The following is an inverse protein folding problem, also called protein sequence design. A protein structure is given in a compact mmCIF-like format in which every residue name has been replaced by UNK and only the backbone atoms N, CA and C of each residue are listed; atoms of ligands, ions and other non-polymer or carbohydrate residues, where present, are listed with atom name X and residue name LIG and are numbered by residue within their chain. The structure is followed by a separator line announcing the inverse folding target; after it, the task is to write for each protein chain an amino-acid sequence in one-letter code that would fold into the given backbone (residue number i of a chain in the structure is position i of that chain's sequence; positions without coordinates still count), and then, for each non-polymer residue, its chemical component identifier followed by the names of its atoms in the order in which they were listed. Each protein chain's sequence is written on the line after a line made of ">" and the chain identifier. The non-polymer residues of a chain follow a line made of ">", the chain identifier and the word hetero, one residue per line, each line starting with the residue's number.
data_IF_982145658414
#
_entry.id   IF_982145658414
#
_cell.length_a   1.000
_cell.length_b   1.000
_cell.length_c   1.000
_cell.angle_alpha   90.00
_cell.angle_beta   90.00
_cell.angle_gamma   90.00
#
_symmetry.space_group_name_H-M   'P 1'
#
loop_
_entity.id
_entity.type
_entity.pdbx_description
1 polymer ?
#
# COMPACT_ATOMS: atom_id res chain seq x y z
N UNK A 1 -15.93 17.25 -3.10
CA UNK A 1 -16.35 16.09 -3.76
C UNK A 1 -17.10 16.57 -5.62
N UNK A 2 -16.22 15.45 -6.20
CA UNK A 2 -16.89 15.79 -7.83
C UNK A 2 -18.18 15.78 -8.45
N UNK A 3 -18.94 16.11 -9.33
CA UNK A 3 -19.99 15.74 -9.67
C UNK A 3 -19.70 13.93 -10.39
N UNK A 4 -20.34 12.81 -10.94
CA UNK A 4 -19.92 12.00 -11.08
C UNK A 4 -20.11 11.92 -13.25
N UNK A 5 -21.06 13.01 -13.23
CA UNK A 5 -21.16 13.49 -15.04
C UNK A 5 -20.47 14.59 -14.94
N UNK A 6 -19.10 15.22 -15.73
CA UNK A 6 -18.25 15.82 -16.13
C UNK A 6 -18.12 16.02 -17.34
N UNK A 7 -18.82 15.32 -18.20
CA UNK A 7 -18.99 15.56 -19.60
C UNK A 7 -20.12 16.78 -19.98
N UNK A 8 -19.35 17.59 -21.21
CA UNK A 8 -20.15 18.42 -21.87
C UNK A 8 -21.12 18.03 -22.60
N UNK A 9 -22.11 18.82 -22.66
CA UNK A 9 -23.67 18.11 -24.16
C UNK A 9 -23.16 17.79 -25.16
N UNK A 10 -23.23 16.91 -25.73
CA UNK A 10 -22.80 16.26 -26.68
C UNK A 10 -21.59 16.02 -26.89
N UNK A 11 -20.88 15.63 -26.17
CA UNK A 11 -19.48 14.93 -25.90
C UNK A 11 -19.76 13.78 -24.98
N UNK A 12 -21.08 13.07 -25.39
CA UNK A 12 -20.74 11.99 -24.15
C UNK A 12 -20.31 10.62 -24.51
N UNK A 13 -19.14 10.20 -23.56
CA UNK A 13 -18.97 8.98 -23.88
C UNK A 13 -19.80 7.57 -23.76
N UNK A 14 -21.04 7.65 -23.68
CA UNK A 14 -22.07 6.71 -24.30
C UNK A 14 -22.33 6.57 -25.43
N UNK A 15 -22.03 7.58 -26.19
CA UNK A 15 -22.40 7.66 -27.72
C UNK A 15 -21.35 6.02 -28.35
N UNK A 16 -22.58 5.49 -28.53
CA UNK A 16 -21.95 4.13 -29.16
C UNK A 16 -22.80 3.00 -28.08
N UNK A 17 -22.55 3.10 -26.76
CA UNK A 17 -22.51 2.35 -25.70
C UNK A 17 -23.03 3.11 -24.62
N UNK A 18 -24.82 2.93 -24.20
CA UNK A 18 -25.78 3.88 -23.68
C UNK A 18 -25.08 3.35 -22.23
N UNK A 19 -24.93 4.08 -21.46
CA UNK A 19 -24.84 4.10 -19.85
C UNK A 19 -25.56 2.86 -19.34
N UNK A 20 -26.81 2.83 -19.28
CA UNK A 20 -27.58 1.85 -19.06
C UNK A 20 -27.52 0.31 -19.17
N UNK A 21 -26.71 0.30 -20.52
CA UNK A 21 -26.15 -0.82 -21.19
C UNK A 21 -25.01 -1.78 -20.34
N UNK A 22 -23.82 -0.22 -20.52
CA UNK A 22 -22.88 -0.61 -19.42
C UNK A 22 -22.79 -1.26 -18.00
N UNK A 23 -23.60 -0.42 -17.47
CA UNK A 23 -23.90 -1.04 -16.10
C UNK A 23 -24.44 -2.10 -15.97
N UNK A 24 -25.56 -2.49 -16.79
CA UNK A 24 -26.00 -3.86 -16.95
C UNK A 24 -24.99 -4.84 -17.11
N UNK A 25 -24.19 -4.89 -18.08
CA UNK A 25 -22.91 -5.10 -18.29
C UNK A 25 -21.92 -5.80 -17.05
N UNK A 26 -21.36 -4.41 -16.69
CA UNK A 26 -20.74 -4.22 -15.07
C UNK A 26 -21.13 -5.17 -14.10
N UNK A 27 -23.08 -5.13 -13.88
CA UNK A 27 -23.36 -5.91 -12.88
C UNK A 27 -23.35 -7.55 -13.18
N UNK A 28 -23.57 -7.57 -14.68
CA UNK A 28 -23.87 -9.02 -15.00
C UNK A 28 -22.07 -9.91 -15.01
N UNK A 29 -21.22 -9.11 -15.15
CA UNK A 29 -19.94 -9.15 -14.77
C UNK A 29 -19.60 -9.43 -13.64
N UNK A 30 -20.16 -8.74 -12.71
CA UNK A 30 -19.94 -8.96 -11.23
C UNK A 30 -20.80 -10.34 -10.40
N UNK A 31 -20.97 -10.79 -11.17
CA UNK A 31 -22.33 -12.05 -10.57
C UNK A 31 -21.12 -13.41 -10.86
N UNK A 32 -20.26 -13.06 -11.72
CA UNK A 32 -19.40 -14.25 -12.29
C UNK A 32 -18.48 -14.42 -11.06
N UNK A 33 -18.50 -13.49 -10.22
CA UNK A 33 -17.25 -13.84 -8.91
C UNK A 33 -16.08 -13.53 -9.31
N UNK A 34 -15.24 -14.13 -10.64
CA UNK A 34 -13.82 -13.95 -10.48
C UNK A 34 -13.86 -14.01 -12.06
N UNK A 35 -12.89 -13.20 -12.78
CA UNK A 35 -12.04 -13.12 -14.30
C UNK A 35 -11.01 -14.13 -13.86
N UNK A 36 -10.16 -15.10 -15.07
CA UNK A 36 -9.08 -15.65 -14.99
C UNK A 36 -7.62 -14.80 -14.86
N UNK A 37 -6.91 -15.18 -13.65
CA UNK A 37 -5.44 -15.26 -12.89
C UNK A 37 -5.33 -13.95 -12.55
N UNK A 38 -4.80 -13.40 -11.13
CA UNK A 38 -4.34 -12.30 -10.73
C UNK A 38 -2.87 -12.05 -11.42
N UNK A 39 -3.24 -10.35 -12.05
CA UNK A 39 -1.79 -10.22 -12.76
C UNK A 39 -0.92 -9.30 -11.80
N UNK A 40 0.56 -9.99 -12.02
CA UNK A 40 1.20 -9.43 -11.47
C UNK A 40 1.99 -8.97 -12.09
N UNK A 41 2.66 -7.97 -12.33
CA UNK A 41 3.45 -7.02 -13.77
C UNK A 41 5.20 -7.34 -13.07
N UNK A 42 5.56 -8.51 -13.70
CA UNK A 42 7.15 -8.94 -14.21
C UNK A 42 7.89 -8.05 -14.61
N UNK A 43 9.01 -7.87 -13.97
CA UNK A 43 10.07 -7.30 -13.82
C UNK A 43 10.55 -7.26 -15.36
N UNK A 44 10.75 -8.71 -16.24
CA UNK A 44 10.51 -8.89 -17.59
C UNK A 44 9.72 -7.71 -18.40
N UNK A 45 8.21 -7.28 -17.81
CA UNK A 45 7.73 -6.43 -18.56
C UNK A 45 7.62 -5.26 -18.20
N UNK A 46 8.22 -4.54 -17.23
CA UNK A 46 8.89 -2.98 -17.14
C UNK A 46 8.93 -2.33 -18.02
N UNK A 47 8.77 -1.16 -18.03
CA UNK A 47 9.10 -0.23 -19.58
C UNK A 47 10.74 0.36 -19.07
N UNK A 48 11.53 0.01 -20.10
CA UNK A 48 12.90 0.22 -20.87
C UNK A 48 12.95 1.52 -20.51
N UNK A 49 14.58 1.62 -19.54
CA UNK A 49 14.42 2.39 -19.06
C UNK A 49 15.20 3.84 -20.20
N UNK A 50 14.65 4.92 -20.08
CA UNK A 50 15.12 5.94 -21.21
C UNK A 50 15.86 7.00 -20.24
N UNK A 51 16.44 7.62 -21.15
CA UNK A 51 17.61 8.47 -20.79
C UNK A 51 16.86 10.19 -20.12
N UNK A 52 15.33 10.17 -20.61
CA UNK A 52 14.56 11.20 -19.97
C UNK A 52 14.18 10.71 -18.81
N UNK A 53 14.12 9.63 -18.34
CA UNK A 53 13.68 9.08 -16.82
C UNK A 53 14.44 9.58 -15.79
N UNK A 54 13.81 10.11 -14.94
CA UNK A 54 14.20 10.79 -13.74
C UNK A 54 14.67 10.22 -12.62
N UNK A 55 13.63 8.71 -12.42
CA UNK A 55 14.01 7.86 -11.37
C UNK A 55 13.56 6.53 -11.78
N UNK A 56 14.73 5.71 -11.76
CA UNK A 56 14.29 4.17 -12.37
C UNK A 56 12.89 4.29 -11.56
N UNK A 57 12.16 2.76 -13.21
CA UNK A 57 10.97 1.99 -12.81
C UNK A 57 10.67 1.34 -11.53
N UNK A 58 11.44 1.04 -11.13
CA UNK A 58 11.70 0.05 -10.17
C UNK A 58 11.44 0.85 -8.58
N UNK A 59 11.97 2.29 -8.39
CA UNK A 59 12.16 3.23 -7.69
C UNK A 59 10.78 4.38 -7.87
N UNK A 60 10.50 4.19 -8.99
CA UNK A 60 8.91 5.11 -9.06
C UNK A 60 7.97 4.91 -8.78
N UNK A 61 8.20 3.14 -8.90
CA UNK A 61 6.82 1.81 -8.64
C UNK A 61 6.75 1.86 -6.49
N UNK A 62 8.02 1.64 -5.83
CA UNK A 62 8.21 1.66 -4.96
C UNK A 62 7.67 2.78 -3.96
N UNK A 63 8.42 4.19 -4.54
CA UNK A 63 7.59 5.22 -4.30
C UNK A 63 5.82 5.28 -3.95
N UNK A 64 5.71 5.03 -5.08
CA UNK A 64 4.10 5.22 -5.79
C UNK A 64 3.67 4.03 -4.76
N UNK A 65 3.88 3.05 -4.12
CA UNK A 65 3.37 1.57 -3.87
C UNK A 65 3.26 2.45 -2.18
N UNK A 66 4.51 2.66 -1.63
CA UNK A 66 4.52 3.05 -0.32
C UNK A 66 4.17 4.03 0.22
N UNK A 67 3.99 5.24 -1.03
CA UNK A 67 2.97 6.21 -0.11
C UNK A 67 1.22 6.16 -0.51
N UNK A 68 0.93 5.24 -1.39
CA UNK A 68 0.03 4.89 -1.10
C UNK A 68 -0.29 3.86 -0.05
N UNK A 69 0.35 3.09 0.45
CA UNK A 69 0.34 1.83 1.48
C UNK A 69 -0.12 2.77 2.95
N UNK A 70 1.17 3.80 2.84
CA UNK A 70 0.69 4.56 4.25
C UNK A 70 -0.46 5.49 4.47
N UNK A 71 -0.67 5.90 3.68
CA UNK A 71 -2.05 7.22 3.26
C UNK A 71 -3.39 6.52 3.50
N UNK A 72 -3.38 4.98 3.10
CA UNK A 72 -4.80 4.31 3.54
C UNK A 72 -4.61 4.46 4.98
N UNK A 73 -5.07 5.59 5.76
CA UNK A 73 -5.05 5.40 7.44
C UNK A 73 -6.01 4.21 8.01
N UNK A 74 -7.12 3.95 7.53
CA UNK A 74 -8.05 3.08 7.90
C UNK A 74 -8.52 1.69 7.40
N UNK A 75 -9.44 1.28 7.94
CA UNK A 75 -10.34 -0.11 7.61
C UNK A 75 -11.33 0.39 6.91
N UNK A 76 -11.57 -0.18 5.52
CA UNK A 76 -12.33 0.00 4.87
C UNK A 76 -12.08 -0.06 3.52
N UNK A 77 -13.35 -0.09 2.31
CA UNK A 77 -13.20 0.00 0.74
C UNK A 77 -13.26 1.57 0.86
N UNK A 78 -13.50 2.14 1.20
CA UNK A 78 -13.66 4.05 1.48
C UNK A 78 -12.22 4.36 1.60
N UNK A 79 -11.45 4.01 2.22
CA UNK A 79 -10.18 4.10 2.23
C UNK A 79 -8.94 3.83 1.29
N UNK A 80 -9.22 3.08 0.44
CA UNK A 80 -8.29 2.57 -0.51
C UNK A 80 -7.61 4.01 -1.36
N UNK A 81 -6.31 3.56 -1.40
CA UNK A 81 -6.21 5.05 -1.57
C UNK A 81 -4.80 4.43 -2.74
N UNK A 82 -4.73 5.54 -3.83
CA UNK A 82 -3.44 5.86 -5.16
C UNK A 82 -3.03 6.68 -5.00
N UNK A 83 -1.51 6.43 -5.44
CA UNK A 83 -0.73 7.34 -4.97
C UNK A 83 0.07 7.48 -6.29
N UNK A 84 0.63 8.67 -7.45
CA UNK A 84 1.70 8.52 -8.10
C UNK A 84 2.86 9.75 -7.67
N UNK A 85 4.16 9.72 -8.17
CA UNK A 85 5.33 10.57 -7.58
C UNK A 85 5.89 10.68 -8.83
N UNK A 86 6.29 12.13 -9.38
CA UNK A 86 6.29 12.49 -10.39
C UNK A 86 7.06 13.94 -10.55
N UNK A 87 7.92 14.33 -11.41
CA UNK A 87 8.68 15.84 -10.90
C UNK A 87 7.98 16.70 -11.68
N UNK A 88 8.28 17.76 -10.35
CA UNK A 88 7.10 19.18 -10.36
C UNK A 88 7.80 19.83 -11.68
N UNK A 89 6.42 20.10 -11.75
CA UNK A 89 6.08 20.90 -12.96
C UNK A 89 7.35 22.09 -12.84
N UNK A 90 8.11 22.68 -13.75
CA UNK A 90 8.39 23.65 -14.02
C UNK A 90 9.75 24.02 -12.67
N UNK A 91 9.74 23.51 -11.45
CA UNK A 91 10.61 23.43 -10.70
C UNK A 91 11.24 22.21 -10.17
N UNK A 92 12.75 22.61 -9.62
CA UNK A 92 13.31 21.12 -8.70
C UNK A 92 12.44 20.58 -7.63
N UNK A 93 11.93 19.65 -7.81
CA UNK A 93 11.08 18.73 -6.53
C UNK A 93 10.31 17.80 -7.27
N UNK A 94 9.52 16.99 -6.56
CA UNK A 94 8.52 16.16 -6.62
C UNK A 94 7.37 16.66 -6.40
N UNK A 95 6.14 16.39 -6.94
CA UNK A 95 4.72 16.62 -6.71
C UNK A 95 4.37 14.96 -6.32
N UNK A 96 3.96 14.78 -5.29
CA UNK A 96 3.57 13.76 -4.50
C UNK A 96 1.78 13.60 -4.58
N UNK A 97 0.91 12.90 -5.32
CA UNK A 97 -0.41 12.95 -5.69
C UNK A 97 -1.26 11.84 -5.19
N UNK A 98 -2.52 12.25 -3.87
CA UNK A 98 -3.22 11.20 -3.33
C UNK A 98 -4.81 11.28 -3.82
N UNK A 99 -5.03 9.69 -4.34
CA UNK A 99 -6.70 10.09 -4.08
C UNK A 99 -7.19 8.31 -3.33
N UNK A 100 -8.24 8.50 -3.11
CA UNK A 100 -8.64 7.54 -2.05
C UNK A 100 -10.30 7.71 -2.41
N UNK A 101 -10.81 6.41 -2.30
CA UNK A 101 -12.16 6.15 -2.65
C UNK A 101 -13.19 7.35 -2.88
N UNK A 102 -13.29 7.37 -1.23
CA UNK A 102 -13.80 8.71 -0.28
C UNK A 102 -13.54 9.72 -0.01
N UNK A 103 -12.12 9.79 -1.15
CA UNK A 103 -11.56 11.33 -0.66
C UNK A 103 -10.27 11.46 0.80
N UNK A 104 -9.13 12.09 -0.04
CA UNK A 104 -8.19 12.19 1.31
C UNK A 104 -8.55 13.32 2.89
N UNK A 105 -8.23 12.61 3.55
CA UNK A 105 -8.82 12.85 4.31
C UNK A 105 -7.89 14.08 5.27
N UNK A 106 -8.24 15.14 5.90
CA UNK A 106 -6.79 16.03 6.33
C UNK A 106 -5.93 15.42 7.40
N UNK A 107 -6.72 14.51 8.25
CA UNK A 107 -5.56 14.08 9.01
C UNK A 107 -4.28 13.00 8.51
N UNK A 108 -4.43 12.35 7.38
CA UNK A 108 -4.10 11.96 5.96
C UNK A 108 -2.93 13.43 5.58
N UNK A 109 -3.36 14.30 5.21
CA UNK A 109 -3.05 15.30 4.32
C UNK A 109 -1.86 15.93 5.61
N UNK A 110 -2.20 16.32 6.84
CA UNK A 110 -1.51 16.65 7.76
C UNK A 110 -0.01 15.94 7.77
N UNK A 111 -0.35 14.23 7.93
CA UNK A 111 0.42 13.86 8.67
C UNK A 111 1.59 13.22 7.40
N UNK A 112 1.05 13.77 5.74
CA UNK A 112 1.85 13.18 4.61
C UNK A 112 2.89 14.59 4.70
N UNK A 113 2.17 15.84 5.18
CA UNK A 113 2.62 16.98 5.06
C UNK A 113 3.84 16.53 6.14
N UNK A 114 3.78 16.51 6.90
CA UNK A 114 4.44 16.23 8.39
C UNK A 114 5.91 15.30 7.69
N UNK A 115 5.91 14.20 7.07
CA UNK A 115 6.53 13.03 6.46
C UNK A 115 7.36 13.86 5.58
N UNK A 116 6.77 14.94 4.67
CA UNK A 116 7.55 15.07 3.52
C UNK A 116 8.62 16.49 3.86
N UNK A 117 8.17 17.43 5.17
CA UNK A 117 8.88 18.11 5.37
C UNK A 117 10.59 17.06 6.64
N UNK A 118 10.11 16.13 6.67
CA UNK A 118 11.31 15.28 7.64
C UNK A 118 12.11 14.95 6.21
N UNK A 119 11.39 14.71 5.26
CA UNK A 119 12.52 13.80 4.03
C UNK A 119 13.07 15.01 3.52
N UNK A 120 12.47 16.12 3.26
CA UNK A 120 13.20 17.38 2.90
C UNK A 120 14.44 17.74 3.88
N UNK A 121 14.33 17.70 5.48
CA UNK A 121 15.30 17.79 5.93
C UNK A 121 16.41 16.51 5.58
N UNK A 122 16.02 15.50 5.73
CA UNK A 122 17.12 14.38 5.25
C UNK A 122 17.46 14.88 4.02
N UNK A 123 16.81 15.43 2.76
CA UNK A 123 17.55 15.57 1.45
C UNK A 123 18.75 16.47 1.78
N UNK A 124 18.16 17.86 2.56
CA UNK A 124 19.05 18.40 2.95
C UNK A 124 19.97 18.54 3.52
N UNK A 125 20.18 17.78 4.10
CA UNK A 125 21.12 16.74 5.28
C UNK A 125 21.13 17.49 6.51
N UNK A 126 20.33 17.81 7.07
CA UNK A 126 20.03 18.19 7.78
C UNK A 126 19.80 17.44 9.25
N UNK A 127 19.44 16.15 8.71
CA UNK A 127 19.42 14.84 9.52
C UNK A 127 20.08 13.80 8.93
N UNK A 128 20.06 12.88 10.12
CA UNK A 128 20.64 11.36 9.59
C UNK A 128 19.65 10.62 8.31
N UNK A 129 19.89 9.69 8.03
CA UNK A 129 18.76 8.52 7.82
C UNK A 129 18.11 8.01 8.42
N UNK A 130 19.28 7.81 9.52
CA UNK A 130 18.39 6.76 10.53
C UNK A 130 17.49 7.97 11.52
N UNK A 131 17.84 8.99 11.55
CA UNK A 131 17.32 9.86 12.33
C UNK A 131 15.49 10.20 11.20
N UNK A 132 15.93 10.24 10.30
CA UNK A 132 14.90 10.55 9.14
C UNK A 132 13.92 9.50 9.31
N UNK A 133 14.45 7.89 9.27
CA UNK A 133 13.82 6.88 9.39
C UNK A 133 13.01 6.61 10.71
N UNK A 134 13.31 6.88 11.56
CA UNK A 134 12.55 6.82 12.63
C UNK A 134 11.66 8.14 13.24
N UNK A 135 12.14 9.36 12.84
CA UNK A 135 11.02 10.23 12.47
C UNK A 135 10.00 10.42 11.63
N UNK A 136 9.81 9.64 10.71
CA UNK A 136 8.73 9.38 9.94
C UNK A 136 8.02 8.21 10.06
N UNK A 137 8.63 6.72 10.85
CA UNK A 137 7.84 5.95 11.71
C UNK A 137 6.92 5.95 12.77
N UNK A 138 7.36 7.40 13.57
CA UNK A 138 6.04 8.28 14.51
C UNK A 138 5.53 8.67 13.61
N UNK A 139 5.43 9.24 13.23
CA UNK A 139 4.05 9.90 12.01
C UNK A 139 3.71 9.17 11.39
N UNK A 140 4.27 8.09 10.72
CA UNK A 140 2.96 6.61 10.07
C UNK A 140 2.64 5.82 10.97
N UNK A 141 3.53 5.37 12.12
CA UNK A 141 2.28 4.56 13.36
C UNK A 141 1.17 5.24 13.95
N UNK A 142 1.59 7.05 13.95
CA UNK A 142 0.18 7.35 14.93
C UNK A 142 -0.85 7.79 13.60
N UNK A 143 -0.03 8.00 12.66
CA UNK A 143 -1.60 7.61 11.55
C UNK A 143 -2.16 6.63 11.20
N UNK A 144 -1.24 5.66 11.54
CA UNK A 144 -2.31 4.35 10.91
C UNK A 144 -2.26 3.30 12.67
N UNK A 145 -2.14 4.42 13.30
CA UNK A 145 -2.48 3.12 14.83
C UNK A 145 -3.80 2.06 14.85
N UNK A 146 -4.85 2.52 14.33
CA UNK A 146 -5.79 1.76 14.68
C UNK A 146 -5.90 0.58 13.31
N UNK A 147 -4.72 1.13 12.01
CA UNK A 147 -4.84 0.05 11.14
C UNK A 147 -4.22 -1.30 11.45
N UNK A 148 -3.04 -0.64 12.42
CA UNK A 148 -1.91 -1.84 12.77
C UNK A 148 -2.94 -2.47 13.78
N UNK A 149 -3.33 -1.94 14.47
CA UNK A 149 -4.25 -2.88 15.68
C UNK A 149 -5.18 -3.77 15.25
N UNK A 150 -5.54 -3.37 14.22
CA UNK A 150 -6.64 -4.11 13.73
C UNK A 150 -6.10 -5.12 12.62
N UNK A 151 -4.78 -5.14 12.38
CA UNK A 151 -4.12 -6.07 11.52
C UNK A 151 -3.53 -7.08 12.62
N UNK A 152 -2.94 -6.80 13.41
CA UNK A 152 -2.80 -7.93 14.81
C UNK A 152 -3.30 -8.50 15.18
N UNK A 153 -4.88 -7.96 15.22
CA UNK A 153 -6.37 -8.47 16.46
C UNK A 153 -5.68 -8.36 17.86
N UNK A 154 -5.00 -6.80 18.23
CA UNK A 154 -5.01 -6.10 19.59
C UNK A 154 -6.28 -6.20 19.88
N UNK A 155 -6.49 -6.28 21.27
CA UNK A 155 -7.27 -5.14 22.38
C UNK A 155 -7.97 -3.81 22.23
N UNK A 156 -6.45 -3.14 21.60
CA UNK A 156 -6.35 -1.47 21.16
C UNK A 156 -6.92 -1.25 19.81
N UNK A 157 -7.60 -2.33 19.12
CA UNK A 157 -8.10 -1.97 18.27
C UNK A 157 -9.67 -1.45 17.99
N UNK A 158 -9.93 -0.74 16.89
CA UNK A 158 -11.05 0.23 17.21
C UNK A 158 -12.27 -0.54 16.27
N UNK A 159 -12.86 -1.23 15.92
CA UNK A 159 -13.84 -1.88 14.79
C UNK A 159 -14.38 -0.74 14.31
N UNK A 160 -14.13 -0.37 13.09
CA UNK A 160 -15.15 0.13 12.33
C UNK A 160 -16.64 0.03 12.36
N UNK A 161 -17.75 0.51 12.49
CA UNK A 161 -19.17 -0.25 12.64
C UNK A 161 -19.47 -1.48 11.76
N UNK A 162 -18.99 -1.54 10.31
CA UNK A 162 -19.53 -2.28 9.34
C UNK A 162 -18.52 -3.42 9.17
N UNK A 163 -17.83 -3.65 10.40
CA UNK A 163 -16.59 -4.81 10.65
C UNK A 163 -17.71 -5.44 11.84
N UNK A 164 -18.60 -6.83 11.46
CA UNK A 164 -19.07 -7.64 12.25
C UNK A 164 -18.17 -9.08 12.33
N UNK A 165 -17.63 -9.88 13.46
CA UNK A 165 -17.71 -10.98 13.78
C UNK A 165 -17.03 -11.45 14.41
N UNK A 166 -16.60 -12.47 14.93
CA UNK A 166 -15.58 -13.21 15.98
C UNK A 166 -14.20 -12.49 15.74
N UNK A 167 -13.74 -12.00 17.24
CA UNK A 167 -12.18 -11.38 17.27
C UNK A 167 -11.39 -12.79 16.95
N UNK A 168 -10.30 -12.74 15.59
CA UNK A 168 -9.57 -13.98 15.54
C UNK A 168 -8.39 -13.37 16.74
N UNK A 169 -7.99 -14.91 16.73
CA UNK A 169 -6.70 -15.09 17.57
C UNK A 169 -5.40 -14.22 17.08
N UNK A 170 -4.39 -13.55 18.01
CA UNK A 170 -3.88 -12.70 17.64
C UNK A 170 -2.72 -12.95 16.67
N UNK A 171 -2.26 -12.19 15.25
CA UNK A 171 -1.62 -12.31 14.24
C UNK A 171 -0.53 -13.12 14.91
N UNK A 172 0.05 -12.45 16.03
CA UNK A 172 1.79 -13.29 16.25
C UNK A 172 1.71 -14.41 16.87
N UNK A 173 0.25 -14.64 17.74
CA UNK A 173 0.25 -16.48 18.01
C UNK A 173 0.07 -17.55 16.76
N UNK A 174 -0.80 -16.72 15.65
CA UNK A 174 -0.91 -17.37 14.81
C UNK A 174 0.13 -18.06 13.69
N UNK A 175 1.28 -17.04 13.16
CA UNK A 175 2.61 -16.86 12.90
C UNK A 175 3.47 -17.60 13.82
N UNK A 176 3.82 -17.70 14.76
CA UNK A 176 4.43 -18.81 15.51
C UNK A 176 3.92 -19.80 15.43
N UNK A 177 2.77 -20.36 15.84
CA UNK A 177 2.24 -21.79 15.38
C UNK A 177 2.22 -22.23 14.30
N UNK A 178 2.15 -21.57 13.29
CA UNK A 178 2.59 -21.63 11.93
C UNK A 178 3.87 -22.08 11.55
N UNK A 179 5.29 -21.04 12.02
CA UNK A 179 6.10 -21.84 12.32
C UNK A 179 7.15 -22.69 12.77
N UNK A 180 6.32 -23.30 14.09
CA UNK A 180 6.36 -24.07 14.80
C UNK A 180 5.72 -25.87 14.82
N UNK A 181 4.77 -25.46 14.12
CA UNK A 181 4.56 -26.80 13.59
C UNK A 181 4.95 -27.42 12.39
N UNK A 182 6.11 -27.01 11.79
CA UNK A 182 6.54 -27.62 10.02
C UNK A 182 7.66 -27.53 10.56
N UNK A 183 8.65 -28.71 10.31
CA UNK A 183 9.94 -29.17 9.99
C UNK A 183 10.04 -28.56 8.45
N UNK A 184 11.42 -27.78 8.54
CA UNK A 184 11.55 -28.01 6.95
C UNK A 184 12.19 -28.95 6.17
N UNK A 185 11.52 -29.35 5.29
CA UNK A 185 11.53 -30.79 4.28
C UNK A 185 13.05 -30.83 4.02
N UNK A 186 14.19 -29.63 3.97
CA UNK A 186 15.80 -29.80 3.50
C UNK A 186 16.07 -29.50 4.94
N UNK A 187 17.06 -30.93 5.09
CA UNK A 187 17.77 -30.73 6.01
C UNK A 187 19.36 -30.52 5.34
N UNK A 188 20.10 -28.67 5.40
CA UNK A 188 21.41 -28.70 5.00
C UNK A 188 21.55 -27.65 6.46
N UNK A 189 22.89 -27.82 6.68
CA UNK A 189 23.54 -27.35 7.67
C UNK A 189 23.31 -25.35 7.57
N UNK A 190 23.29 -25.43 6.72
CA UNK A 190 23.14 -23.42 6.47
C UNK A 190 21.39 -23.44 6.96
N UNK A 191 20.53 -24.00 6.14
CA UNK A 191 18.71 -23.82 6.28
C UNK A 191 18.73 -24.27 7.84
N UNK A 192 19.39 -25.14 8.51
CA UNK A 192 19.24 -25.00 9.86
C UNK A 192 19.16 -23.87 10.81
N UNK A 193 20.55 -22.99 10.63
CA UNK A 193 20.81 -21.60 11.58
C UNK A 193 19.43 -20.73 10.89
N UNK A 194 19.19 -20.80 9.71
CA UNK A 194 18.59 -19.85 9.17
C UNK A 194 16.40 -19.90 9.54
N UNK A 195 16.60 -21.58 9.87
CA UNK A 195 15.45 -21.67 10.73
C UNK A 195 15.40 -21.53 12.09
N UNK A 196 16.54 -21.95 12.94
CA UNK A 196 16.30 -21.37 13.80
C UNK A 196 16.60 -19.77 14.56
N UNK A 197 17.17 -19.10 13.93
CA UNK A 197 17.02 -17.82 13.46
C UNK A 197 15.54 -17.10 12.91
N UNK A 198 15.15 -17.43 12.47
CA UNK A 198 13.76 -17.23 11.96
C UNK A 198 12.88 -17.91 13.30
N UNK A 199 12.51 -18.92 14.13
CA UNK A 199 11.76 -19.44 15.18
C UNK A 199 12.01 -18.37 16.55
N UNK A 200 13.81 -17.99 16.78
CA UNK A 200 13.73 -17.12 17.92
C UNK A 200 13.21 -15.69 17.26
N UNK A 201 13.07 -15.06 15.98
CA UNK A 201 12.51 -14.05 15.57
C UNK A 201 10.95 -13.86 15.80
N UNK A 202 10.29 -15.03 16.08
CA UNK A 202 8.94 -15.57 15.62
C UNK A 202 8.50 -15.40 17.22
N UNK A 203 9.44 -15.98 18.21
CA UNK A 203 9.18 -16.17 19.20
C UNK A 203 9.30 -14.53 19.59
N UNK A 204 10.53 -13.66 19.44
CA UNK A 204 10.19 -12.25 19.65
C UNK A 204 9.64 -11.20 19.33
N UNK A 205 8.92 -11.93 18.00
CA UNK A 205 7.52 -10.67 17.80
C UNK A 205 6.40 -11.36 18.98
N UNK A 206 6.34 -12.90 18.99
CA UNK A 206 5.00 -13.48 19.87
C UNK A 206 5.16 -12.67 21.53
N UNK A 207 6.14 -12.61 21.95
CA UNK A 207 6.88 -11.78 23.03
C UNK A 207 6.07 -10.14 22.99
N UNK A 208 6.77 -9.91 22.07
CA UNK A 208 6.57 -8.19 21.39
C UNK A 208 5.50 -8.04 21.55
N UNK A 209 4.31 -8.66 21.07
CA UNK A 209 3.08 -8.47 20.93
C UNK A 209 2.24 -8.63 22.62
N UNK A 210 2.63 -10.11 23.33
CA UNK A 210 2.02 -9.94 24.81
C UNK A 210 2.43 -8.65 25.47
N UNK A 211 3.94 -7.98 25.03
CA UNK A 211 4.17 -6.63 25.78
C UNK A 211 3.17 -5.54 25.70
N UNK A 212 3.22 -5.35 24.15
CA UNK A 212 1.88 -4.33 23.74
C UNK A 212 0.34 -5.08 24.58
N UNK A 213 -0.15 -6.24 24.42
CA UNK A 213 -1.29 -6.52 25.00
C UNK A 213 -1.14 -6.28 26.64
N UNK A 214 -0.26 -6.49 27.22
CA UNK A 214 -0.04 -6.00 28.64
C UNK A 214 0.39 -4.21 28.78
N UNK A 215 0.58 -3.12 27.91
CA UNK A 215 1.02 -1.96 27.86
C UNK A 215 -0.19 -1.04 28.46
N UNK A 216 0.25 0.18 29.19
CA UNK A 216 -0.74 1.08 29.20
C UNK A 216 -1.07 1.90 28.38
N UNK A 217 -2.06 2.84 28.18
CA UNK A 217 -2.58 3.76 26.92
C UNK A 217 -1.67 4.53 27.07
N UNK A 218 -0.88 4.86 27.54
CA UNK A 218 0.83 6.06 26.72
C UNK A 218 1.41 5.15 26.78
N UNK A 219 1.73 3.78 26.38
CA UNK A 219 3.05 3.18 26.03
C UNK A 219 2.63 2.63 25.37
N UNK A 220 1.35 2.17 24.72
CA UNK A 220 1.01 1.74 23.71
C UNK A 220 1.56 1.88 22.30
N UNK A 221 1.77 3.16 21.76
CA UNK A 221 2.36 3.12 20.63
C UNK A 221 4.02 2.93 20.83
N UNK A 222 4.95 3.03 21.37
CA UNK A 222 5.78 2.45 21.54
C UNK A 222 6.06 1.01 21.57
N UNK A 223 4.72 0.22 22.06
CA UNK A 223 5.03 -1.13 22.15
C UNK A 223 4.60 -1.51 20.80
N UNK A 224 3.80 -0.65 19.99
CA UNK A 224 3.45 -0.88 18.68
C UNK A 224 4.16 -0.99 17.52
N UNK A 225 5.33 0.21 17.45
CA UNK A 225 6.95 0.74 16.93
C UNK A 225 7.64 -0.94 17.22
N UNK A 226 7.33 -1.33 18.44
CA UNK A 226 8.50 -2.50 18.50
C UNK A 226 8.01 -3.72 18.21
N UNK A 227 6.84 -4.35 18.12
CA UNK A 227 6.16 -5.22 17.47
C UNK A 227 6.28 -5.02 15.70
N UNK A 228 6.58 -3.70 15.14
CA UNK A 228 6.49 -3.62 13.58
C UNK A 228 7.73 -4.13 13.87
N UNK A 229 8.97 -3.76 14.17
CA UNK A 229 10.27 -3.90 14.07
C UNK A 229 10.81 -5.41 14.13
N UNK A 230 10.24 -6.01 15.04
CA UNK A 230 9.92 -7.62 15.34
C UNK A 230 8.98 -8.30 14.15
N UNK A 231 8.39 -8.13 13.58
CA UNK A 231 7.50 -8.56 12.43
C UNK A 231 8.45 -8.54 11.31
N UNK A 232 9.73 -6.72 11.05
CA UNK A 232 10.09 -6.89 9.81
C UNK A 232 11.71 -7.34 10.08
N UNK A 233 12.55 -7.85 11.15
CA UNK A 233 12.67 -9.14 11.46
C UNK A 233 12.37 -10.49 10.76
N UNK A 234 11.48 -10.45 10.67
CA UNK A 234 10.80 -11.86 10.40
C UNK A 234 11.54 -12.31 8.45
N UNK A 235 11.43 -11.17 7.59
CA UNK A 235 11.61 -10.41 6.68
C UNK A 235 12.75 -11.26 5.95
N UNK A 236 12.71 -11.37 4.71
CA UNK A 236 14.45 -11.14 4.31
C UNK A 236 14.30 -9.70 3.73
N UNK A 237 15.39 -9.04 4.41
CA UNK A 237 15.55 -7.49 3.67
C UNK A 237 14.87 -6.45 4.32
N UNK A 238 13.85 -6.95 4.68
CA UNK A 238 12.48 -6.55 5.44
C UNK A 238 10.98 -6.50 4.26
N UNK A 239 11.30 -7.04 3.40
CA UNK A 239 10.56 -7.05 2.28
C UNK A 239 9.55 -8.44 2.28
N UNK A 240 10.06 -9.42 2.67
CA UNK A 240 9.13 -10.63 2.20
C UNK A 240 9.89 -12.24 3.07
N UNK A 241 8.46 -12.37 4.14
CA UNK A 241 8.40 -13.65 4.70
C UNK A 241 8.50 -14.83 3.64
N UNK A 242 7.29 -14.72 2.48
CA UNK A 242 6.93 -15.60 1.98
C UNK A 242 8.71 -16.01 1.33
N UNK A 243 9.73 -15.62 1.08
CA UNK A 243 10.65 -15.80 -0.18
C UNK A 243 11.36 -16.37 1.19
N UNK A 244 11.85 -16.03 2.62
CA UNK A 244 12.41 -16.40 3.39
C UNK A 244 11.72 -17.84 3.67
N UNK A 245 10.69 -17.82 3.81
CA UNK A 245 10.18 -19.81 4.10
C UNK A 245 10.49 -20.55 2.81
N UNK A 246 10.48 -19.61 1.70
CA UNK A 246 10.83 -20.73 0.58
C UNK A 246 12.25 -20.56 0.71
N UNK A 247 13.04 -20.41 1.03
CA UNK A 247 14.67 -20.49 1.22
C UNK A 247 14.40 -21.36 2.00
N UNK A 248 14.01 -21.19 3.25
CA UNK A 248 14.32 -22.22 4.21
C UNK A 248 13.46 -23.75 4.18
N UNK A 249 12.46 -23.64 3.05
CA UNK A 249 11.99 -24.72 2.18
C UNK A 249 10.66 -25.36 2.98
N UNK A 250 9.59 -24.42 3.44
CA UNK A 250 8.63 -25.07 3.73
C UNK A 250 7.74 -24.87 2.66
N UNK A 251 6.74 -26.07 2.72
CA UNK A 251 5.83 -26.47 1.67
C UNK A 251 4.93 -25.20 0.64
N UNK A 252 5.07 -24.93 -0.46
CA UNK A 252 4.34 -24.03 -1.03
C UNK A 252 2.97 -23.69 -0.08
N UNK A 253 2.03 -24.54 0.16
CA UNK A 253 0.61 -24.08 0.60
C UNK A 253 0.95 -23.04 1.78
N UNK A 254 2.35 -23.38 2.68
CA UNK A 254 2.32 -22.47 3.70
C UNK A 254 3.18 -20.58 3.43
N UNK A 255 3.33 -21.14 2.14
CA UNK A 255 4.52 -20.00 2.23
C UNK A 255 3.90 -18.66 1.64
N UNK A 256 2.63 -18.25 1.19
CA UNK A 256 1.82 -17.53 0.79
C UNK A 256 0.27 -17.72 1.62
N UNK A 257 0.18 -17.61 2.62
CA UNK A 257 -0.91 -17.86 3.76
C UNK A 257 -1.42 -16.52 4.13
N UNK A 258 -2.28 -15.90 4.35
CA UNK A 258 -3.21 -14.95 5.18
C UNK A 258 -2.39 -14.13 6.36
N UNK A 259 -1.67 -14.94 6.76
CA UNK A 259 -1.02 -14.79 8.49
C UNK A 259 0.35 -14.09 8.21
N UNK A 260 1.18 -14.94 6.61
CA UNK A 260 2.26 -14.51 6.13
C UNK A 260 2.51 -13.32 5.38
N UNK A 261 0.69 -13.10 4.54
CA UNK A 261 0.70 -11.93 4.19
C UNK A 261 0.65 -10.82 5.56
N UNK A 262 -0.26 -11.17 6.33
CA UNK A 262 -0.01 -10.31 7.56
C UNK A 262 1.20 -9.81 8.35
N UNK A 263 1.90 -10.53 8.25
CA UNK A 263 3.33 -10.14 8.36
C UNK A 263 4.05 -9.19 7.77
N UNK A 264 4.07 -9.84 6.33
CA UNK A 264 4.83 -8.43 5.56
C UNK A 264 3.84 -6.76 5.57
N UNK A 265 2.99 -7.26 6.05
CA UNK A 265 1.90 -5.71 5.92
C UNK A 265 2.22 -5.16 7.03
N UNK A 266 2.51 -5.49 8.29
CA UNK A 266 2.71 -5.46 9.59
C UNK A 266 4.85 -4.55 9.35
N UNK A 267 5.22 -5.52 9.09
CA UNK A 267 6.77 -5.21 8.37
C UNK A 267 6.64 -3.55 7.59
N UNK A 268 6.06 -4.15 6.71
CA UNK A 268 6.08 -2.89 5.53
C UNK A 268 6.47 -1.58 6.13
N UNK A 269 5.61 -1.06 7.15
CA UNK A 269 5.63 0.36 8.03
C UNK A 269 7.14 0.51 8.25
N UNK A 270 8.14 -0.18 9.00
CA UNK A 270 9.23 -0.03 8.99
C UNK A 270 10.12 0.14 8.02
N UNK A 271 10.15 -0.61 7.09
CA UNK A 271 10.29 -0.91 5.51
C UNK A 271 10.25 0.40 4.73
N UNK A 272 8.81 0.76 5.25
CA UNK A 272 8.60 2.49 4.00
C UNK A 272 9.57 3.05 4.50
N UNK A 273 9.85 3.49 6.28
CA UNK A 273 10.06 4.60 6.49
C UNK A 273 11.77 4.40 6.50
N UNK A 274 12.59 3.53 5.99
CA UNK A 274 13.55 2.93 5.90
C UNK A 274 14.14 3.51 4.64
N UNK A 275 12.99 2.91 3.34
CA UNK A 275 12.97 2.99 1.87
C UNK A 275 12.91 4.51 1.41
N UNK A 276 11.99 5.36 2.06
CA UNK A 276 11.93 6.27 1.86
C UNK A 276 13.32 7.54 2.46
N UNK A 277 13.86 7.29 3.86
CA UNK A 277 15.26 7.57 4.18
C UNK A 277 16.06 7.54 3.40
N UNK A 278 15.98 6.38 2.50
CA UNK A 278 17.31 6.22 1.62
C UNK A 278 16.94 7.27 0.37
N UNK A 279 15.88 7.05 0.12
CA UNK A 279 15.15 7.57 -1.48
C UNK A 279 15.34 9.08 -1.61
N UNK A 280 15.16 9.53 -0.64
CA UNK A 280 15.42 10.89 0.04
C UNK A 280 17.27 12.08 -0.21
N UNK A 281 17.51 10.74 0.63
CA UNK A 281 19.23 10.98 0.62
C UNK A 281 20.09 10.60 -0.72
N UNK A 282 19.57 9.45 -1.63
CA UNK A 282 20.00 9.36 -2.63
C UNK A 282 19.27 9.78 -3.86
N UNK A 283 18.31 10.46 -4.11
CA UNK A 283 17.52 11.14 -4.85
C UNK A 283 17.00 12.45 -4.62
N UNK A 284 18.45 13.43 -3.46
CA UNK A 284 17.80 14.35 -3.43
C UNK A 284 17.69 15.45 -3.87
N UNK A 285 17.75 15.96 -5.15
CA UNK A 285 17.17 16.99 -5.92
C UNK A 285 15.58 16.86 -5.67
N UNK A 286 14.92 15.71 -6.22
CA UNK A 286 13.44 15.34 -6.13
C UNK A 286 12.87 15.73 -4.67
N UNK A 287 13.87 15.09 -3.74
CA UNK A 287 13.45 15.52 -2.26
C UNK A 287 13.83 16.50 -1.77
N UNK A 288 13.96 17.85 -2.34
CA UNK A 288 14.59 19.06 -1.81
C UNK A 288 13.39 19.66 -1.70
N UNK A 289 12.32 19.58 -2.55
CA UNK A 289 10.51 20.01 -2.29
C UNK A 289 9.73 19.09 -2.38
N UNK A 290 9.11 18.90 -1.91
CA UNK A 290 7.79 18.08 -1.89
C UNK A 290 6.92 18.50 -1.96
N UNK A 291 5.73 18.33 -3.02
CA UNK A 291 4.20 18.90 -3.05
C UNK A 291 3.47 17.80 -2.58
N UNK A 292 2.45 18.18 -2.05
CA UNK A 292 1.47 17.08 -1.68
C UNK A 292 0.19 17.74 -2.59
N UNK A 293 -0.45 17.02 -3.58
CA UNK A 293 -1.55 17.38 -4.32
C UNK A 293 -2.92 15.91 -3.67
N UNK A 294 -3.66 16.56 -3.36
CA UNK A 294 -4.89 15.71 -3.48
C UNK A 294 -6.11 15.59 -3.70
N UNK A 295 -6.59 14.56 -4.70
CA UNK A 295 -7.79 14.64 -5.27
C UNK A 295 -9.32 14.70 -4.64
N UNK A 296 -10.50 15.56 -5.29
CA UNK A 296 -11.38 15.48 -4.48
C UNK A 296 -12.19 14.12 -4.71
N UNK A 297 -12.48 13.26 -3.96
CA UNK A 297 -13.46 12.01 -4.67
C UNK A 297 -14.84 12.57 -5.94
N UNK A 298 -15.20 11.30 -6.58
CA UNK A 298 -16.41 12.10 -7.21
C UNK A 298 -17.29 11.30 -5.97
N UNK A 299 -18.32 12.18 -6.08
CA UNK A 299 -19.64 11.86 -5.58
C UNK A 299 -20.22 10.34 -5.84
N UNK A 300 -20.90 9.36 -5.05
CA UNK A 300 -21.42 8.29 -5.76
C UNK A 300 -22.24 8.30 -6.27
N UNK A 301 -22.52 7.43 -7.11
CA UNK A 301 -24.04 7.59 -7.97
C UNK A 301 -25.55 6.91 -6.68
N UNK A 302 -26.19 8.12 -6.73
CA UNK A 302 -27.19 7.60 -5.78
C UNK A 302 -27.65 6.06 -5.84
N UNK A 303 -27.65 5.20 -6.09
CA UNK A 303 -28.28 3.73 -6.25
C UNK A 303 -28.79 3.51 -5.03
N UNK A 304 -29.41 1.79 -4.83
CA UNK A 304 -29.24 1.50 -3.52
C UNK A 304 -28.38 0.46 -2.86
N UNK A 305 -27.11 0.38 -4.03
CA UNK A 305 -25.89 0.25 -3.53
C UNK A 305 -24.96 1.14 -3.74
N UNK A 306 -24.47 1.94 -2.94
CA UNK A 306 -23.30 2.83 -2.76
C UNK A 306 -21.79 2.46 -3.76
N UNK A 307 -22.04 2.97 -4.72
CA UNK A 307 -20.71 2.72 -6.03
C UNK A 307 -20.11 4.00 -5.71
N UNK A 308 -18.57 3.71 -5.76
CA UNK A 308 -17.26 4.55 -5.67
C UNK A 308 -16.62 4.38 -6.87
N UNK A 309 -16.16 5.47 -7.64
CA UNK A 309 -15.13 5.76 -8.71
C UNK A 309 -13.80 5.36 -7.82
N UNK A 310 -13.07 4.13 -7.75
CA UNK A 310 -11.96 3.55 -7.50
C UNK A 310 -10.81 4.67 -7.66
N UNK A 311 -10.14 4.82 -6.59
CA UNK A 311 -8.80 5.55 -6.68
C UNK A 311 -7.88 5.41 -7.78
N UNK A 312 -8.14 4.63 -8.17
CA UNK A 312 -6.92 4.27 -9.36
C UNK A 312 -7.26 4.91 -10.67
N UNK A 313 -8.74 4.74 -10.76
CA UNK A 313 -9.63 5.48 -11.84
C UNK A 313 -9.56 7.05 -12.06
N UNK A 314 -9.64 7.58 -10.28
CA UNK A 314 -9.59 8.92 -10.48
C UNK A 314 -8.15 9.62 -10.71
N UNK A 315 -7.15 8.82 -10.62
CA UNK A 315 -5.61 9.31 -11.07
C UNK A 315 -5.76 9.19 -12.40
N UNK A 316 -6.11 8.38 -13.10
CA UNK A 316 -6.38 8.60 -14.50
C UNK A 316 -7.08 9.24 -15.55
N UNK A 317 -8.35 9.97 -14.51
CA UNK A 317 -8.81 11.05 -14.92
C UNK A 317 -8.74 12.51 -14.93
N UNK A 318 -7.67 12.68 -13.83
CA UNK A 318 -6.61 14.03 -13.37
C UNK A 318 -6.24 14.00 -14.55
N UNK A 319 -4.98 12.80 -14.84
CA UNK A 319 -3.90 12.91 -15.61
C UNK A 319 -4.41 13.44 -16.77
N UNK A 320 -5.58 12.58 -17.55
CA UNK A 320 -6.09 12.79 -19.02
C UNK A 320 -7.22 14.17 -19.22
N UNK A 321 -7.28 14.73 -17.96
CA UNK A 321 -7.97 15.99 -18.30
C UNK A 321 -6.99 17.23 -17.64
N UNK A 322 -6.08 16.52 -16.76
CA UNK A 322 -5.27 17.67 -16.86
C UNK A 322 -3.84 18.22 -18.03
N UNK A 323 -3.75 19.47 -17.85
CA UNK A 323 -2.38 19.53 -18.93
C UNK A 323 -0.93 19.84 -18.16
N UNK A 324 -0.75 18.68 -17.48
CA UNK A 324 0.02 18.30 -16.91
C UNK A 324 1.54 17.87 -17.87
N UNK A 325 2.38 19.12 -17.34
CA UNK A 325 3.87 18.39 -18.29
C UNK A 325 4.51 17.27 -17.98
N UNK A 326 4.47 16.84 -16.95
CA UNK A 326 4.99 15.03 -16.15
C UNK A 326 3.83 14.32 -15.42
N UNK A 327 4.21 13.48 -16.50
CA UNK A 327 3.17 11.71 -16.27
C UNK A 327 4.28 10.90 -15.31
N UNK A 328 3.61 10.31 -14.44
CA UNK A 328 4.00 9.04 -14.17
C UNK A 328 3.89 7.94 -15.09
N UNK A 329 5.16 7.49 -15.32
CA UNK A 329 4.91 5.59 -15.58
C UNK A 329 3.96 4.86 -15.13
N UNK A 330 3.88 4.66 -13.57
CA UNK A 330 2.85 4.07 -12.56
C UNK A 330 2.10 4.48 -11.67
N UNK A 331 1.24 3.86 -11.23
CA UNK A 331 0.05 3.83 -10.34
C UNK A 331 0.37 3.14 -9.14
N UNK A 332 0.67 3.92 -7.65
CA UNK A 332 1.03 2.65 -6.99
C UNK A 332 -0.72 2.69 -5.91
N UNK A 333 -0.75 1.38 -5.29
CA UNK A 333 -1.80 1.62 -4.67
C UNK A 333 -1.93 0.64 -3.07
N UNK A 334 -2.83 0.93 -2.12
CA UNK A 334 -2.47 0.30 -0.88
C UNK A 334 -3.87 -1.38 -0.90
N UNK A 335 -4.12 -1.30 -1.93
CA UNK A 335 -4.62 -2.75 -2.34
C UNK A 335 -4.81 -2.60 -4.05
N UNK A 336 -4.12 -4.30 -4.13
CA UNK A 336 -4.05 -4.64 -5.48
C UNK A 336 -5.34 -3.85 -6.37
N UNK A 337 -5.57 -3.76 -7.55
CA UNK A 337 -6.46 -3.54 -8.87
C UNK A 337 -7.67 -4.36 -8.69
N UNK A 338 -9.01 -4.04 -8.60
CA UNK A 338 -10.03 -4.81 -9.30
C UNK A 338 -9.58 -5.38 -10.34
N UNK A 339 -10.58 -6.06 -11.21
CA UNK A 339 -10.16 -6.25 -12.66
C UNK A 339 -11.13 -5.29 -13.37
N UNK A 340 -11.87 -4.34 -13.06
CA UNK A 340 -12.44 -3.09 -13.96
C UNK A 340 -11.48 -2.48 -13.82
N UNK A 341 -10.80 -2.16 -12.38
CA UNK A 341 -9.90 -0.84 -12.85
C UNK A 341 -8.35 -1.07 -13.58
N UNK A 342 -8.13 -2.69 -13.61
CA UNK A 342 -7.11 -2.96 -14.10
C UNK A 342 -7.15 -3.19 -15.66
N UNK A 343 -8.55 -3.89 -16.21
CA UNK A 343 -9.15 -3.61 -17.56
C UNK A 343 -8.99 -2.14 -17.48
N UNK A 344 -9.28 -1.39 -17.48
CA UNK A 344 -9.61 0.22 -17.64
C UNK A 344 -8.06 0.65 -18.35
N UNK A 345 -7.11 0.79 -16.93
CA UNK A 345 -5.57 1.09 -16.77
C UNK A 345 -5.22 0.68 -18.50
N UNK A 346 -4.99 -0.71 -18.53
CA UNK A 346 -4.42 -1.57 -19.18
C UNK A 346 -5.05 -1.01 -20.97
N UNK A 347 -6.29 -0.96 -20.87
CA UNK A 347 -7.17 -0.48 -22.38
C UNK A 347 -6.81 1.19 -22.79
N UNK A 348 -6.06 2.07 -21.58
CA UNK A 348 -5.97 3.10 -21.66
C UNK A 348 -4.05 3.25 -22.10
N UNK A 349 -3.27 2.27 -21.59
CA UNK A 349 -1.55 2.43 -21.94
C UNK A 349 -1.07 3.08 -21.46
N UNK A 350 -1.50 4.51 -20.91
CA UNK A 350 -0.18 5.19 -20.04
C UNK A 350 0.73 5.11 -18.95
N UNK A 351 -0.17 4.40 -18.34
CA UNK A 351 -0.21 3.61 -17.10
C UNK A 351 0.48 2.20 -16.80
N UNK A 352 1.29 1.89 -15.69
CA UNK A 352 1.44 0.80 -15.19
C UNK A 352 1.12 0.27 -14.02
N UNK A 353 0.24 -1.00 -13.75
CA UNK A 353 -0.42 -1.47 -12.65
C UNK A 353 0.12 -2.95 -12.12
N UNK A 354 0.70 -2.74 -10.95
CA UNK A 354 1.49 -3.70 -10.09
C UNK A 354 0.70 -4.99 -10.13
N UNK A 355 -0.18 -5.17 -9.70
CA UNK A 355 -0.88 -6.11 -8.89
C UNK A 355 -2.62 -5.54 -9.15
N UNK A 356 -3.19 -7.43 -9.86
CA UNK A 356 -4.65 -7.03 -9.75
C UNK A 356 -4.86 -8.59 -9.30
N UNK A 357 -6.16 -7.83 -8.55
CA UNK A 357 -6.82 -9.34 -8.28
C UNK A 357 -8.02 -9.32 -9.11
N UNK A 358 -8.44 -11.44 -8.86
CA UNK A 358 -9.73 -11.45 -9.93
C UNK A 358 -11.11 -10.24 -9.36
N UNK A 359 -11.10 -10.16 -8.64
CA UNK A 359 -12.44 -9.77 -7.82
C UNK A 359 -12.74 -8.02 -8.97
N UNK A 360 -14.13 -8.35 -8.99
CA UNK A 360 -14.91 -7.49 -10.07
C UNK A 360 -15.93 -6.19 -9.05
N UNK A 361 -15.12 -5.18 -8.79
CA UNK A 361 -16.30 -4.63 -7.83
C UNK A 361 -16.85 -3.23 -8.57
N UNK A 362 -17.71 -3.40 -9.05
CA UNK A 362 -18.64 -2.48 -9.86
C UNK A 362 -18.53 -0.59 -9.19
#
# INVERSE_FOLDING_TARGET
>A
MLPPNTSLPGRSIWDGLGRETFERHVHALSRTGTVPDPVVLKEEDWPKSSHWDILPFAVEKQLADDLAFIAACEYGVGYVTAATAAPATGEAGMTVRLAANEGVCDSVERAMQAVFRILERCAGKSISRECCAEAIFDAVVNLNFNRIQGRLASRFFRPPPHKRGTPRKPLADRVRGHIASSKPIKRLSETSKDFATLFTQANAFHASFVQLESSKDADKTEATKTVIRQAFLLTVDGVSLPSRLKRIGYPASMVDTRDVRGVNKVANYWRICNSLAHFSRFYRTLFRKLHLERLEAYQPLCTPLKKFVHAKVQMVVLYETSLLSTWPRVIGASKEACFLCNSFIKSHGSFYMLKAHRQIFP
#
